data_IF_747025443418
#
_entry.id   IF_747025443418
#
_cell.length_a   1.000
_cell.length_b   1.000
_cell.length_c   1.000
_cell.angle_alpha   90.00
_cell.angle_beta   90.00
_cell.angle_gamma   90.00
#
_symmetry.space_group_name_H-M   'P 1'
#
loop_
_entity.id
_entity.type
_entity.pdbx_description
1 polymer ?
#
# COMPACT_ATOMS: atom_id res chain seq x y z
N UNK A 1 33.41 -23.58 -18.06
CA UNK A 1 32.20 -22.63 -17.58
C UNK A 1 31.80 -22.71 -16.03
N UNK A 2 31.99 -21.78 -16.18
CA UNK A 2 31.17 -21.23 -14.22
C UNK A 2 30.01 -21.46 -14.67
N UNK A 3 29.28 -22.56 -13.44
CA UNK A 3 28.03 -22.39 -13.57
C UNK A 3 27.40 -21.41 -13.09
N UNK A 4 27.42 -19.99 -13.61
CA UNK A 4 26.74 -18.99 -12.30
C UNK A 4 25.29 -19.00 -12.48
N UNK A 5 25.35 -19.34 -10.92
CA UNK A 5 23.36 -19.10 -10.99
C UNK A 5 22.69 -17.83 -11.71
N UNK A 6 21.41 -18.49 -12.29
CA UNK A 6 20.50 -17.35 -12.42
C UNK A 6 20.69 -16.58 -11.70
N UNK A 7 20.17 -15.23 -12.47
CA UNK A 7 20.20 -13.67 -11.77
C UNK A 7 18.21 -13.37 -11.87
N UNK A 8 17.75 -13.19 -10.51
CA UNK A 8 16.30 -12.99 -10.31
C UNK A 8 17.06 -11.33 -9.97
N UNK A 9 15.68 -10.53 -10.72
CA UNK A 9 15.34 -9.12 -10.51
C UNK A 9 14.01 -8.71 -10.14
N UNK A 10 13.70 -8.79 -8.38
CA UNK A 10 12.99 -8.11 -8.00
C UNK A 10 12.85 -6.71 -7.75
N UNK A 11 11.31 -5.93 -8.23
CA UNK A 11 11.09 -4.53 -8.34
C UNK A 11 9.89 -4.22 -7.81
N UNK A 12 10.05 -3.15 -6.37
CA UNK A 12 9.06 -2.74 -5.77
C UNK A 12 9.03 -1.11 -6.05
N UNK A 13 8.03 -0.91 -7.22
CA UNK A 13 7.90 0.62 -7.01
C UNK A 13 6.42 0.87 -6.35
N UNK A 14 6.71 1.60 -5.25
CA UNK A 14 6.47 2.03 -4.30
C UNK A 14 5.79 3.92 -5.10
N UNK A 15 5.02 4.74 -4.24
CA UNK A 15 4.08 5.80 -4.52
C UNK A 15 5.30 7.45 -4.75
N UNK A 16 6.27 6.84 -3.36
CA UNK A 16 7.37 7.86 -3.32
C UNK A 16 8.67 7.42 -3.44
N UNK A 17 9.07 6.33 -3.26
CA UNK A 17 10.47 5.01 -3.68
C UNK A 17 10.19 3.45 -4.39
N UNK A 18 11.29 3.79 -4.91
CA UNK A 18 11.34 2.21 -5.65
C UNK A 18 12.81 1.57 -5.11
N UNK A 19 12.26 -0.11 -4.84
CA UNK A 19 13.57 -0.42 -4.58
C UNK A 19 13.62 -1.64 -5.51
N UNK A 20 15.18 -2.07 -6.36
CA UNK A 20 15.28 -3.22 -7.23
C UNK A 20 16.32 -4.20 -6.27
N UNK A 21 16.06 -5.13 -5.32
CA UNK A 21 17.12 -6.15 -5.71
C UNK A 21 17.20 -7.46 -6.75
N UNK A 22 18.67 -7.83 -6.57
CA UNK A 22 18.87 -8.57 -7.36
C UNK A 22 19.47 -9.51 -6.89
N UNK A 23 19.35 -10.97 -7.23
CA UNK A 23 20.13 -12.37 -6.68
C UNK A 23 20.24 -13.03 -7.77
N UNK A 24 22.02 -13.60 -7.71
CA UNK A 24 22.57 -14.93 -8.28
C UNK A 24 22.30 -15.87 -7.25
N UNK A 25 21.40 -16.81 -7.42
CA UNK A 25 21.33 -18.06 -5.96
C UNK A 25 20.90 -17.35 -5.07
N UNK A 26 21.24 -17.43 -3.92
CA UNK A 26 21.26 -16.76 -2.29
C UNK A 26 22.07 -15.53 -2.43
N UNK A 27 22.91 -15.80 -3.00
CA UNK A 27 23.92 -13.92 -2.89
C UNK A 27 23.32 -12.74 -3.87
N UNK A 28 23.24 -11.83 -2.74
CA UNK A 28 22.44 -10.65 -2.97
C UNK A 28 23.98 -9.70 -3.76
N UNK A 29 23.45 -9.81 -5.32
CA UNK A 29 23.87 -8.88 -6.28
C UNK A 29 23.83 -7.41 -5.94
N UNK A 30 22.77 -7.04 -5.72
CA UNK A 30 22.50 -5.45 -5.74
C UNK A 30 20.87 -5.52 -4.77
N UNK A 31 21.36 -4.51 -4.26
CA UNK A 31 20.31 -4.03 -3.16
C UNK A 31 20.06 -2.24 -3.62
N UNK A 32 18.94 -1.64 -4.64
CA UNK A 32 19.07 -0.34 -5.03
C UNK A 32 18.01 0.48 -4.55
N UNK A 33 18.08 2.23 -3.97
CA UNK A 33 16.79 2.58 -3.98
C UNK A 33 16.57 3.69 -4.62
N UNK A 34 15.65 4.20 -5.00
CA UNK A 34 15.80 5.57 -5.81
C UNK A 34 13.94 6.08 -5.23
N UNK A 35 14.34 7.65 -6.00
CA UNK A 35 13.08 7.94 -6.32
C UNK A 35 11.89 7.51 -6.62
N UNK A 36 10.74 7.25 -6.85
CA UNK A 36 9.59 6.76 -7.90
C UNK A 36 9.15 8.02 -8.98
N UNK A 37 9.56 8.98 -8.73
CA UNK A 37 9.73 10.26 -9.84
C UNK A 37 9.96 10.09 -11.04
N UNK A 38 9.11 10.09 -12.12
CA UNK A 38 9.16 9.30 -13.42
C UNK A 38 8.32 8.33 -13.80
N UNK A 39 7.71 7.15 -12.56
CA UNK A 39 7.36 6.07 -12.78
C UNK A 39 5.75 6.59 -13.45
N UNK A 40 5.34 6.28 -14.31
CA UNK A 40 4.15 6.15 -15.44
C UNK A 40 3.22 5.28 -15.80
N UNK A 41 2.92 4.48 -14.71
CA UNK A 41 2.38 3.37 -15.10
C UNK A 41 0.81 3.09 -15.99
N UNK A 42 0.59 4.38 -16.30
CA UNK A 42 -0.33 4.42 -17.23
C UNK A 42 0.18 4.87 -18.59
N UNK A 43 1.56 4.68 -18.70
CA UNK A 43 2.13 4.95 -20.09
C UNK A 43 2.87 3.58 -19.97
N UNK A 44 2.79 2.37 -20.89
CA UNK A 44 3.58 0.88 -20.45
C UNK A 44 5.06 1.19 -21.48
N UNK A 45 5.00 2.30 -22.31
CA UNK A 45 6.45 2.06 -22.96
C UNK A 45 7.10 2.96 -22.09
N UNK A 46 6.52 4.15 -21.46
CA UNK A 46 7.80 4.71 -20.53
C UNK A 46 7.86 4.28 -19.17
N UNK A 47 6.93 3.45 -18.80
CA UNK A 47 6.71 2.41 -17.81
C UNK A 47 7.98 1.48 -17.61
N UNK A 48 8.20 0.77 -18.73
CA UNK A 48 9.22 -0.37 -19.23
C UNK A 48 10.30 0.27 -19.82
N UNK A 49 10.58 1.46 -20.13
CA UNK A 49 11.80 1.68 -20.28
C UNK A 49 12.86 2.82 -18.98
N UNK A 50 11.74 3.17 -18.39
CA UNK A 50 12.44 3.50 -16.97
C UNK A 50 12.76 2.02 -16.06
N UNK A 51 11.83 1.37 -15.93
CA UNK A 51 12.69 0.34 -15.15
C UNK A 51 13.35 -0.35 -16.08
N UNK A 52 13.69 -0.35 -17.40
CA UNK A 52 14.92 -0.70 -17.62
C UNK A 52 16.33 0.51 -17.07
N UNK A 53 15.97 1.86 -17.42
CA UNK A 53 17.10 2.61 -16.91
C UNK A 53 17.18 2.13 -15.83
N UNK A 54 16.36 1.98 -14.76
CA UNK A 54 16.80 1.73 -13.14
C UNK A 54 17.75 0.27 -13.15
N UNK A 55 17.29 -0.71 -13.99
CA UNK A 55 17.94 -1.65 -13.66
C UNK A 55 19.45 -1.60 -14.63
N UNK A 56 19.54 -0.86 -15.53
CA UNK A 56 20.99 -0.89 -16.21
C UNK A 56 21.62 0.09 -14.82
N UNK A 57 21.10 0.67 -14.03
CA UNK A 57 21.77 1.86 -13.24
C UNK A 57 22.03 1.01 -11.93
N UNK A 58 21.36 0.33 -11.38
CA UNK A 58 21.34 -0.81 -10.77
C UNK A 58 22.46 -2.41 -10.43
N UNK A 59 22.33 -2.63 -11.55
CA UNK A 59 22.59 -4.05 -12.34
C UNK A 59 24.34 -4.18 -12.19
N UNK A 60 24.97 -4.67 -12.19
CA UNK A 60 26.69 -5.01 -12.86
C UNK A 60 26.86 -4.84 -14.13
N UNK A 61 27.55 -3.85 -14.68
CA UNK A 61 27.97 -4.03 -16.31
C UNK A 61 27.83 -5.54 -17.24
N UNK A 62 26.86 -5.62 -17.67
CA UNK A 62 26.51 -6.72 -18.69
C UNK A 62 25.29 -8.20 -18.00
N UNK A 63 25.24 -7.75 -17.01
CA UNK A 63 24.50 -8.04 -16.21
C UNK A 63 23.63 -8.54 -17.02
N UNK A 64 22.65 -9.55 -17.02
CA UNK A 64 21.65 -10.10 -17.77
C UNK A 64 20.40 -11.16 -16.97
N UNK A 65 19.30 -10.41 -16.93
CA UNK A 65 18.36 -11.64 -15.64
C UNK A 65 17.95 -12.42 -16.33
N UNK A 66 17.73 -13.67 -15.50
CA UNK A 66 17.17 -14.88 -16.30
C UNK A 66 15.52 -14.60 -15.75
N UNK A 67 15.13 -14.26 -14.76
CA UNK A 67 14.00 -13.65 -14.42
C UNK A 67 13.24 -12.14 -13.87
N UNK A 68 12.66 -11.86 -13.89
CA UNK A 68 12.19 -10.03 -13.65
C UNK A 68 11.20 -10.34 -13.20
N UNK A 69 10.37 -9.62 -11.94
CA UNK A 69 9.24 -9.14 -11.36
C UNK A 69 9.08 -8.11 -10.85
N UNK A 70 8.19 -7.38 -11.23
CA UNK A 70 7.71 -5.72 -10.77
C UNK A 70 6.46 -5.97 -9.83
N UNK A 71 6.19 -5.45 -8.91
CA UNK A 71 4.95 -4.55 -8.02
C UNK A 71 4.90 -3.33 -8.68
N UNK A 72 3.85 -2.86 -8.91
CA UNK A 72 3.80 -1.32 -9.39
C UNK A 72 2.95 -0.44 -8.97
N UNK A 73 3.33 0.42 -8.02
CA UNK A 73 2.39 1.05 -7.41
C UNK A 73 0.96 1.75 -8.91
N UNK A 74 -0.17 2.42 -9.00
CA UNK A 74 -0.96 2.34 -9.44
C UNK A 74 -1.32 1.20 -10.74
N UNK A 75 -0.25 -0.12 -10.59
CA UNK A 75 -0.73 -1.11 -11.87
C UNK A 75 -2.34 -1.74 -10.70
N UNK A 76 -3.46 -1.48 -11.40
CA UNK A 76 -4.40 -1.89 -11.09
C UNK A 76 -5.36 -2.45 -11.49
N UNK A 77 -4.97 -3.43 -12.89
CA UNK A 77 -5.66 -3.82 -13.64
C UNK A 77 -4.68 -4.86 -14.53
N UNK A 78 -5.49 -5.90 -14.55
CA UNK A 78 -4.79 -7.65 -15.08
C UNK A 78 -4.24 -6.94 -16.48
N UNK A 79 -5.23 -6.10 -17.21
CA UNK A 79 -4.27 -5.34 -18.65
C UNK A 79 -3.61 -4.67 -18.60
N UNK A 80 -3.26 -3.83 -17.71
CA UNK A 80 -2.31 -2.63 -17.37
C UNK A 80 -0.73 -3.24 -17.08
N UNK A 81 -1.17 -4.20 -16.38
CA UNK A 81 -0.10 -5.24 -15.73
C UNK A 81 0.86 -6.02 -16.73
N UNK A 82 -0.31 -6.51 -17.53
CA UNK A 82 0.25 -7.52 -19.09
C UNK A 82 0.87 -6.35 -20.28
N UNK A 83 0.10 -5.21 -20.25
CA UNK A 83 0.90 -3.56 -21.37
C UNK A 83 1.99 -3.35 -21.17
N UNK A 84 2.83 -3.50 -19.64
CA UNK A 84 3.70 -2.59 -18.87
C UNK A 84 4.90 -4.27 -18.90
N UNK A 85 4.44 -5.73 -18.67
CA UNK A 85 5.09 -6.76 -19.59
C UNK A 85 5.14 -6.82 -20.83
N UNK A 86 4.60 -6.83 -22.13
CA UNK A 86 4.83 -6.66 -23.04
C UNK A 86 6.07 -5.97 -23.10
N UNK A 87 5.84 -4.93 -22.87
CA UNK A 87 6.71 -3.66 -22.95
C UNK A 87 7.80 -3.19 -22.93
N UNK A 88 8.23 -4.12 -21.55
CA UNK A 88 9.39 -4.85 -20.56
C UNK A 88 10.08 -5.41 -21.59
N UNK A 89 9.27 -6.42 -21.91
CA UNK A 89 10.24 -7.81 -22.73
C UNK A 89 10.81 -7.38 -24.00
N UNK A 90 10.66 -5.59 -24.19
CA UNK A 90 11.42 -5.33 -25.33
C UNK A 90 12.99 -4.96 -25.43
N UNK A 91 13.16 -5.05 -23.80
CA UNK A 91 14.52 -4.74 -23.00
C UNK A 91 14.94 -5.60 -22.25
N UNK A 92 14.30 -6.91 -22.12
CA UNK A 92 14.83 -7.82 -21.18
C UNK A 92 14.43 -9.28 -22.29
N UNK A 93 15.73 -10.26 -22.50
CA UNK A 93 15.36 -11.91 -23.00
C UNK A 93 14.92 -12.32 -21.92
N UNK A 94 14.04 -12.31 -20.94
CA UNK A 94 13.80 -12.93 -19.34
C UNK A 94 12.16 -12.88 -19.74
N UNK A 95 12.03 -14.36 -18.70
CA UNK A 95 10.40 -13.96 -18.45
C UNK A 95 10.06 -12.78 -17.33
N UNK A 96 9.46 -12.48 -17.57
CA UNK A 96 8.95 -10.77 -16.66
C UNK A 96 7.39 -11.42 -16.25
N UNK A 97 6.95 -10.75 -15.01
CA UNK A 97 5.71 -10.60 -14.58
C UNK A 97 5.53 -9.32 -13.99
N UNK A 98 4.33 -8.68 -13.79
CA UNK A 98 4.26 -7.18 -13.91
C UNK A 98 2.70 -7.61 -12.89
N UNK A 99 3.00 -7.10 -11.52
CA UNK A 99 1.76 -7.18 -10.91
C UNK A 99 1.64 -5.36 -9.80
N UNK A 100 0.26 -5.52 -9.25
CA UNK A 100 0.50 -4.60 -8.53
C UNK A 100 1.45 -4.40 -7.21
N UNK A 101 1.31 -3.23 -6.42
CA UNK A 101 2.07 -3.01 -5.50
C UNK A 101 2.11 -4.33 -4.32
N UNK A 102 0.88 -4.01 -4.05
CA UNK A 102 -0.23 -4.53 -2.57
C UNK A 102 0.12 -6.12 -2.97
N UNK A 103 0.30 -7.03 -4.20
CA UNK A 103 0.45 -8.41 -4.37
C UNK A 103 1.68 -8.54 -3.76
N UNK A 104 2.67 -8.03 -4.00
CA UNK A 104 4.04 -8.44 -3.37
C UNK A 104 4.00 -8.55 -2.05
N UNK A 105 2.79 -8.24 -1.16
CA UNK A 105 3.16 -8.77 0.76
C UNK A 105 3.33 -10.21 1.09
N UNK A 106 2.67 -11.02 0.27
CA UNK A 106 1.95 -12.29 0.79
C UNK A 106 3.55 -13.23 0.48
N UNK A 107 4.22 -13.28 -0.65
CA UNK A 107 5.50 -13.79 -1.25
C UNK A 107 6.35 -13.12 -0.33
N UNK A 108 6.22 -11.86 -0.07
CA UNK A 108 7.63 -11.25 0.77
C UNK A 108 7.40 -11.38 2.26
N UNK A 109 6.43 -12.23 2.52
CA UNK A 109 6.16 -13.18 4.17
C UNK A 109 6.62 -14.53 3.61
N UNK A 110 6.96 -15.00 2.87
CA UNK A 110 7.27 -16.12 2.77
C UNK A 110 6.56 -17.36 2.72
N UNK A 111 4.77 -16.60 2.30
CA UNK A 111 3.31 -16.89 2.21
C UNK A 111 3.01 -17.67 0.94
N UNK A 112 2.62 -18.76 0.31
CA UNK A 112 2.01 -19.26 -1.23
C UNK A 112 0.87 -18.56 -1.30
N UNK A 113 0.32 -18.22 0.19
CA UNK A 113 -1.43 -17.60 -0.40
C UNK A 113 -1.77 -16.87 1.17
N UNK A 114 -2.84 -15.93 0.55
CA UNK A 114 -2.98 -15.59 1.72
C UNK A 114 -4.14 -13.92 1.13
N UNK A 115 -3.80 -13.18 1.96
CA UNK A 115 -4.64 -11.76 1.88
C UNK A 115 -3.54 -10.58 2.21
N UNK A 116 -3.04 -9.41 1.18
CA UNK A 116 -1.80 -8.68 1.33
C UNK A 116 -2.92 -7.21 1.89
N UNK A 117 -2.97 -6.50 3.00
CA UNK A 117 -3.59 -5.58 3.78
C UNK A 117 -2.18 -3.94 3.25
N UNK A 118 -3.10 -3.27 2.77
CA UNK A 118 -1.94 -2.19 2.87
C UNK A 118 -3.06 -0.91 3.24
N UNK A 119 -2.20 -0.24 4.58
CA UNK A 119 -2.76 0.97 5.13
C UNK A 119 -1.57 2.06 5.47
N UNK A 120 -1.39 2.39 4.30
CA UNK A 120 -0.04 3.54 4.62
C UNK A 120 -0.97 5.22 4.40
N UNK A 121 -0.46 5.97 3.25
CA UNK A 121 -1.11 7.00 2.62
C UNK A 121 -2.96 7.18 2.43
N UNK A 122 -3.12 5.47 1.57
CA UNK A 122 -4.42 5.20 1.45
C UNK A 122 -4.54 3.74 2.04
N UNK A 123 -5.51 2.90 1.36
CA UNK A 123 -5.72 1.84 1.88
C UNK A 123 -6.38 0.68 0.83
N UNK A 124 -5.83 -0.59 0.78
CA UNK A 124 -6.08 -1.49 -0.27
C UNK A 124 -5.87 -3.03 0.43
N UNK A 125 -6.78 -3.83 0.15
CA UNK A 125 -6.55 -5.07 -0.08
C UNK A 125 -6.48 -6.12 -1.16
N UNK A 126 -5.54 -7.07 -1.22
CA UNK A 126 -5.40 -7.91 -2.63
C UNK A 126 -5.78 -9.16 -1.81
N UNK A 127 -6.11 -10.65 -3.17
CA UNK A 127 -6.10 -11.69 -2.51
C UNK A 127 -5.92 -12.34 -4.28
N UNK A 128 -5.95 -13.99 -4.15
CA UNK A 128 -6.45 -14.77 -5.10
C UNK A 128 -7.17 -15.67 -5.19
N UNK A 129 -8.12 -15.66 -5.94
CA UNK A 129 -8.95 -16.88 -6.24
C UNK A 129 -8.27 -17.99 -6.28
N UNK A 130 -9.04 -19.31 -6.02
CA UNK A 130 -8.32 -20.37 -6.19
C UNK A 130 -7.41 -21.00 -7.51
N UNK A 131 -7.92 -19.88 -8.46
CA UNK A 131 -7.37 -20.16 -9.92
C UNK A 131 -6.22 -19.22 -9.93
N UNK A 132 -5.75 -18.61 -9.04
CA UNK A 132 -4.78 -17.48 -9.12
C UNK A 132 -5.09 -16.22 -9.67
N UNK A 133 -6.37 -16.23 -9.80
CA UNK A 133 -6.85 -15.09 -10.54
C UNK A 133 -6.90 -13.30 -9.52
N UNK A 134 -5.86 -12.71 -9.72
CA UNK A 134 -5.89 -11.59 -8.58
C UNK A 134 -7.06 -10.87 -8.45
N UNK A 135 -7.20 -10.35 -7.23
CA UNK A 135 -8.88 -10.14 -6.45
C UNK A 135 -8.51 -8.07 -5.71
N UNK A 136 -8.72 -7.08 -6.15
CA UNK A 136 -8.48 -6.19 -5.16
C UNK A 136 -9.69 -5.64 -4.76
N UNK A 137 -9.65 -5.17 -3.39
CA UNK A 137 -10.79 -4.09 -3.09
C UNK A 137 -10.46 -2.95 -2.15
N UNK A 138 -10.83 -1.76 -2.59
CA UNK A 138 -10.06 -0.81 -2.01
C UNK A 138 -9.81 -0.14 -3.33
N UNK A 139 -8.52 1.30 -2.39
CA UNK A 139 -7.67 1.58 -3.27
C UNK A 139 -8.41 2.67 -4.46
N UNK A 140 -9.38 3.09 -3.84
CA UNK A 140 -10.61 3.78 -4.43
C UNK A 140 -9.76 5.35 -4.76
N UNK A 141 -8.80 6.13 -4.19
CA UNK A 141 -8.58 7.27 -3.68
C UNK A 141 -9.29 8.00 -2.54
N UNK A 142 -8.04 8.87 -2.24
CA UNK A 142 -8.77 9.56 -0.75
C UNK A 142 -9.91 10.18 -0.93
N UNK A 143 -10.76 10.45 -1.71
CA UNK A 143 -11.90 11.47 -2.00
C UNK A 143 -12.89 10.35 -1.93
N UNK A 144 -12.85 9.39 -2.23
CA UNK A 144 -14.02 8.47 -2.74
C UNK A 144 -13.73 7.18 -1.70
N UNK A 145 -12.54 6.87 -1.25
CA UNK A 145 -12.01 5.85 -1.20
C UNK A 145 -10.93 5.59 0.66
N UNK A 146 -10.12 4.95 0.61
CA UNK A 146 -8.64 4.66 1.36
C UNK A 146 -9.46 4.68 2.42
N UNK A 147 -10.68 4.28 3.09
CA UNK A 147 -10.37 4.07 4.61
C UNK A 147 -10.15 3.34 5.53
N UNK A 148 -9.22 3.86 6.47
CA UNK A 148 -8.52 3.21 7.25
C UNK A 148 -6.97 3.77 6.99
N UNK A 149 -7.10 4.66 5.31
CA UNK A 149 -5.64 5.21 5.39
C UNK A 149 -5.52 6.54 5.89
N UNK A 150 -3.98 7.07 6.06
CA UNK A 150 -3.97 8.30 6.78
C UNK A 150 -4.58 9.48 6.25
N UNK A 151 -4.97 9.20 4.77
CA UNK A 151 -5.84 10.44 4.01
C UNK A 151 -6.96 10.43 4.34
N UNK A 152 -7.88 9.21 4.73
CA UNK A 152 -9.05 8.71 4.95
C UNK A 152 -9.50 9.06 5.93
N UNK A 153 -8.64 8.62 7.30
CA UNK A 153 -8.79 8.87 8.48
C UNK A 153 -8.72 10.51 8.86
N UNK A 154 -7.90 11.61 8.40
CA UNK A 154 -8.46 12.78 8.50
C UNK A 154 -9.33 13.31 7.99
N UNK A 155 -9.90 12.34 6.60
CA UNK A 155 -11.53 13.23 6.00
C UNK A 155 -12.51 12.55 7.37
N UNK A 156 -12.13 11.32 7.87
CA UNK A 156 -13.57 11.00 8.48
C UNK A 156 -13.13 11.99 9.93
N UNK A 157 -12.19 12.34 10.42
CA UNK A 157 -11.55 13.12 11.44
C UNK A 157 -12.63 14.52 11.07
N UNK A 158 -12.47 14.91 10.31
CA UNK A 158 -12.62 16.40 9.94
C UNK A 158 -14.29 16.71 10.27
N UNK A 159 -14.78 15.49 9.48
CA UNK A 159 -15.83 15.03 9.17
C UNK A 159 -16.87 15.14 10.66
N UNK A 160 -15.86 13.90 11.74
CA UNK A 160 -16.66 14.14 12.98
C UNK A 160 -16.68 15.30 13.93
N UNK A 161 -15.42 16.16 13.06
CA UNK A 161 -15.19 17.61 14.11
C UNK A 161 -16.78 18.15 13.55
N UNK A 162 -17.23 18.55 12.32
CA UNK A 162 -18.21 18.90 11.50
C UNK A 162 -19.53 19.15 12.45
N UNK A 163 -19.63 17.58 12.54
CA UNK A 163 -21.03 16.75 12.95
C UNK A 163 -20.76 17.00 14.51
N UNK A 164 -19.88 17.16 15.49
CA UNK A 164 -19.51 17.73 16.82
C UNK A 164 -20.12 19.40 16.92
N UNK A 165 -19.49 20.18 15.66
CA UNK A 165 -19.55 21.70 15.74
C UNK A 165 -21.06 21.39 15.92
N UNK A 166 -21.21 21.16 14.19
CA UNK A 166 -23.32 21.61 14.30
C UNK A 166 -24.22 20.70 15.17
N UNK A 167 -24.04 19.76 16.35
CA UNK A 167 -24.76 19.87 17.68
C UNK A 167 -24.51 20.90 18.88
N UNK A 168 -23.29 21.58 18.19
CA UNK A 168 -23.11 22.83 19.57
C UNK A 168 -22.47 22.25 20.31
N UNK A 169 -21.24 21.36 20.33
CA UNK A 169 -20.15 21.04 21.00
C UNK A 169 -19.02 21.72 20.87
N UNK A 170 -18.60 21.56 22.25
CA UNK A 170 -17.00 22.54 21.87
C UNK A 170 -16.02 21.80 21.77
N UNK A 171 -15.02 22.58 20.90
CA UNK A 171 -13.88 21.82 20.36
C UNK A 171 -13.61 20.72 21.32
N UNK A 172 -13.01 19.49 21.11
CA UNK A 172 -12.37 18.76 21.71
C UNK A 172 -10.92 18.99 21.21
N UNK A 173 -9.77 18.06 21.57
CA UNK A 173 -8.30 17.79 21.34
C UNK A 173 -8.43 17.45 20.05
N UNK A 174 -9.42 16.81 19.09
CA UNK A 174 -9.44 16.25 17.91
C UNK A 174 -9.75 17.02 16.73
N UNK A 175 -10.80 18.31 17.23
CA UNK A 175 -11.14 19.92 16.51
C UNK A 175 -9.79 20.44 16.71
N UNK A 176 -9.17 21.36 18.02
CA UNK A 176 -8.21 22.10 18.37
C UNK A 176 -6.93 21.11 17.44
N UNK A 177 -6.11 19.77 17.49
CA UNK A 177 -5.38 19.30 16.50
C UNK A 177 -5.36 19.54 14.93
N UNK A 178 -6.42 19.39 14.93
CA UNK A 178 -7.34 19.99 13.38
C UNK A 178 -6.87 21.01 12.38
N UNK A 179 -7.68 22.03 13.78
CA UNK A 179 -7.62 23.67 13.62
C UNK A 179 -5.90 23.77 13.10
N UNK A 180 -5.17 23.67 14.59
CA UNK A 180 -3.95 24.13 14.19
C UNK A 180 -2.82 23.28 12.76
N UNK A 181 -3.26 22.03 12.76
CA UNK A 181 -2.64 21.42 11.45
C UNK A 181 -2.97 22.03 10.31
N UNK A 182 -3.96 22.33 10.01
CA UNK A 182 -4.58 22.79 8.60
C UNK A 182 -4.15 24.92 9.03
N UNK A 183 -3.92 25.16 10.16
CA UNK A 183 -3.59 26.70 10.45
C UNK A 183 -5.03 27.54 9.62
N UNK A 184 -5.90 26.99 9.94
CA UNK A 184 -7.33 27.71 10.20
C UNK A 184 -8.05 27.91 11.58
N UNK A 185 -8.47 28.73 11.68
CA UNK A 185 -9.43 29.64 12.92
C UNK A 185 -10.71 28.91 13.25
N UNK A 186 -11.51 28.32 12.82
CA UNK A 186 -12.32 27.92 13.26
C UNK A 186 -12.75 26.20 12.16
N UNK A 187 -13.71 26.09 13.48
CA UNK A 187 -14.12 24.20 12.59
C UNK A 187 -14.63 24.54 10.39
N UNK A 188 -15.41 25.51 10.51
CA UNK A 188 -15.91 25.93 8.96
C UNK A 188 -14.91 26.23 8.19
N UNK A 189 -14.08 26.55 8.45
CA UNK A 189 -12.91 26.84 7.53
C UNK A 189 -12.11 25.54 7.10
N UNK A 190 -12.28 24.46 8.28
CA UNK A 190 -11.45 23.25 7.56
C UNK A 190 -12.25 22.56 6.46
N UNK A 191 -12.94 22.95 6.00
CA UNK A 191 -13.79 22.54 3.96
C UNK A 191 -12.38 23.01 2.97
N UNK A 192 -12.94 24.41 3.18
CA UNK A 192 -12.06 25.29 2.49
C UNK A 192 -10.39 24.52 2.33
N UNK A 193 -9.99 24.34 3.61
CA UNK A 193 -8.54 23.56 4.08
C UNK A 193 -8.17 22.55 2.81
N UNK A 194 -9.22 21.39 3.24
CA UNK A 194 -9.44 20.15 2.26
C UNK A 194 -9.91 20.42 0.87
N UNK A 195 -10.74 21.13 0.36
CA UNK A 195 -11.01 21.53 -1.13
C UNK A 195 -9.62 22.33 -2.32
N UNK A 196 -8.89 22.81 -0.96
CA UNK A 196 -7.69 23.83 -1.74
C UNK A 196 -6.17 22.89 -1.56
N UNK A 197 -6.36 21.94 -1.11
CA UNK A 197 -5.34 20.71 -0.92
C UNK A 197 -5.10 20.24 -2.48
N UNK A 198 -4.24 20.28 -2.95
CA UNK A 198 -2.97 19.82 -4.59
C UNK A 198 -3.49 18.83 -5.16
N UNK A 199 -2.80 17.69 -3.85
CA UNK A 199 -2.87 16.25 -3.88
C UNK A 199 -3.94 15.61 -2.55
N UNK A 200 -4.88 15.30 -2.28
CA UNK A 200 -5.87 15.02 -1.50
C UNK A 200 -4.95 13.86 -0.90
N UNK A 201 -4.59 13.12 -0.80
CA UNK A 201 -3.66 11.81 -0.40
C UNK A 201 -2.11 12.15 0.45
N UNK A 202 -1.88 13.28 -0.09
CA UNK A 202 -0.16 13.98 0.70
C UNK A 202 -0.65 14.91 1.38
N UNK A 203 -1.36 15.70 0.82
CA UNK A 203 -2.32 16.96 1.66
C UNK A 203 -2.70 16.72 2.98
N UNK A 204 -3.81 15.91 2.76
CA UNK A 204 -4.43 15.53 3.98
C UNK A 204 -3.75 14.49 5.04
N UNK A 205 -3.28 13.67 4.47
CA UNK A 205 -2.97 12.30 5.06
C UNK A 205 -1.56 13.16 6.25
N UNK A 206 -0.93 13.47 5.80
CA UNK A 206 0.58 14.72 6.99
C UNK A 206 -0.59 15.07 7.91
N UNK A 207 -1.76 15.25 7.75
CA UNK A 207 -2.66 15.24 9.24
C UNK A 207 -3.18 14.38 10.22
N UNK A 208 -2.50 12.90 9.50
CA UNK A 208 -2.80 12.25 10.53
C UNK A 208 -2.57 11.89 12.03
N UNK A 209 -1.24 11.85 11.69
CA UNK A 209 -1.11 12.13 13.53
C UNK A 209 -1.59 12.70 14.67
N UNK A 210 -1.97 14.14 13.93
CA UNK A 210 -3.42 14.78 15.09
C UNK A 210 -3.84 14.08 15.51
N UNK A 211 -4.72 12.63 14.90
CA UNK A 211 -6.12 12.00 15.15
C UNK A 211 -5.33 11.34 16.67
N UNK A 212 -4.27 10.83 16.26
CA UNK A 212 -3.69 9.53 16.99
C UNK A 212 -3.22 10.61 18.45
N UNK A 213 -2.50 11.56 18.51
CA UNK A 213 -2.48 12.38 19.53
C UNK A 213 -3.39 12.85 20.24
N UNK A 214 -4.86 13.26 19.15
CA UNK A 214 -5.99 13.82 19.92
C UNK A 214 -6.50 12.42 20.63
N UNK A 215 -6.70 10.75 20.70
CA UNK A 215 -6.83 10.01 21.04
C UNK A 215 -6.38 9.84 22.32
N UNK A 216 -5.00 9.89 22.30
CA UNK A 216 -4.17 9.79 23.64
C UNK A 216 -4.19 10.93 24.48
N UNK A 217 -4.54 12.25 24.03
CA UNK A 217 -5.10 13.13 24.94
C UNK A 217 -6.44 12.98 25.32
N UNK A 218 -7.44 12.05 25.28
CA UNK A 218 -8.54 11.69 25.63
C UNK A 218 -9.80 12.06 24.55
N UNK A 219 -10.00 12.62 23.66
CA UNK A 219 -10.82 12.89 22.39
C UNK A 219 -11.33 11.80 22.36
N UNK A 220 -12.61 11.69 22.83
CA UNK A 220 -13.56 10.81 22.12
C UNK A 220 -14.01 10.47 20.66
N UNK A 221 -13.90 11.62 20.16
CA UNK A 221 -14.32 11.69 18.95
C UNK A 221 -13.03 11.02 17.83
N UNK A 222 -11.77 11.01 18.18
CA UNK A 222 -10.74 10.42 17.96
C UNK A 222 -10.66 9.27 18.27
N UNK A 223 -11.39 9.41 19.54
CA UNK A 223 -10.92 7.11 19.13
C UNK A 223 -12.22 7.09 18.45
N UNK A 224 -13.13 7.50 18.58
CA UNK A 224 -14.59 6.57 17.44
C UNK A 224 -14.14 6.60 15.96
N UNK A 225 -13.42 7.65 15.70
CA UNK A 225 -12.49 7.95 14.14
C UNK A 225 -11.82 6.58 14.01
N UNK A 226 -10.92 6.28 14.82
CA UNK A 226 -10.06 5.40 15.00
C UNK A 226 -10.20 3.67 15.23
N UNK A 227 -11.31 3.74 16.00
CA UNK A 227 -12.30 1.98 16.03
C UNK A 227 -12.77 2.25 14.37
N UNK A 228 -13.59 3.16 13.33
CA UNK A 228 -14.18 2.98 12.30
C UNK A 228 -13.13 2.75 11.19
N UNK A 229 -12.04 3.52 11.63
CA UNK A 229 -10.92 2.81 10.50
C UNK A 229 -10.37 1.47 10.45
N UNK A 230 -10.26 1.17 11.75
CA UNK A 230 -9.80 0.01 12.06
C UNK A 230 -11.02 -1.07 11.45
N UNK A 231 -12.28 -0.50 11.70
CA UNK A 231 -13.64 -1.97 11.08
C UNK A 231 -13.24 -1.67 9.91
N UNK A 232 -13.10 -0.25 8.84
CA UNK A 232 -13.12 -0.04 7.45
C UNK A 232 -12.39 -0.82 7.03
N UNK A 233 -11.03 -0.86 7.54
CA UNK A 233 -9.81 -2.15 6.68
C UNK A 233 -10.10 -3.20 7.11
N UNK A 234 -10.56 -3.94 8.38
CA UNK A 234 -11.41 -4.96 8.31
C UNK A 234 -12.59 -5.72 7.12
N UNK A 235 -12.94 -4.79 6.85
CA UNK A 235 -14.00 -4.69 5.99
C UNK A 235 -13.74 -5.17 4.27
N UNK A 236 -12.43 -4.44 4.36
CA UNK A 236 -11.86 -5.00 2.78
C UNK A 236 -11.40 -5.65 2.78
N UNK A 237 -10.68 -6.92 3.60
CA UNK A 237 -10.68 -8.11 3.75
C UNK A 237 -12.33 -8.90 3.72
N UNK A 238 -13.09 -8.67 4.41
CA UNK A 238 -14.19 -9.49 4.52
C UNK A 238 -14.84 -9.02 3.57
N UNK A 239 -14.75 -8.57 2.62
CA UNK A 239 -15.32 -8.17 0.72
C UNK A 239 -14.28 -8.97 0.37
N UNK A 240 -13.51 -9.54 0.49
CA UNK A 240 -12.60 -10.74 -0.17
C UNK A 240 -12.42 -11.97 -0.22
N UNK A 241 -12.85 -12.36 1.34
CA UNK A 241 -13.73 -13.73 1.89
C UNK A 241 -15.22 -13.76 0.94
N UNK A 242 -16.07 -12.95 1.20
CA UNK A 242 -17.30 -12.42 0.58
C UNK A 242 -17.07 -12.72 -1.01
N UNK A 243 -16.08 -12.66 -1.72
CA UNK A 243 -16.25 -13.09 -3.16
C UNK A 243 -15.63 -14.63 -3.21
N UNK A 244 -15.23 -14.86 -2.45
CA UNK A 244 -14.47 -16.14 -2.38
C UNK A 244 -12.97 -16.41 -2.48
N UNK A 245 -12.41 -15.28 -2.04
CA UNK A 245 -10.98 -15.51 -1.78
C UNK A 245 -10.70 -16.07 -0.74
N UNK A 246 -9.85 -17.35 -0.37
CA UNK A 246 -9.45 -18.07 1.05
C UNK A 246 -8.51 -16.97 1.87
N UNK A 247 -9.45 -16.51 3.04
CA UNK A 247 -8.44 -15.44 4.00
C UNK A 247 -8.06 -16.62 5.30
N UNK A 248 -6.95 -17.36 5.43
CA UNK A 248 -6.29 -17.84 6.56
C UNK A 248 -4.96 -16.60 6.89
N UNK A 249 -4.24 -16.53 6.01
CA UNK A 249 -3.10 -15.12 6.76
C UNK A 249 -3.15 -14.20 5.86
N UNK A 250 -3.45 -12.67 6.91
CA UNK A 250 -3.42 -11.42 6.70
C UNK A 250 -2.38 -10.82 6.73
N UNK A 251 -1.21 -10.41 5.76
CA UNK A 251 0.08 -9.87 5.84
C UNK A 251 -0.25 -8.03 5.56
N UNK A 252 -0.01 -7.76 6.89
CA UNK A 252 -0.06 -6.27 6.47
C UNK A 252 0.81 -5.29 6.63
N UNK A 253 0.88 -4.36 5.69
CA UNK A 253 1.51 -3.33 5.70
C UNK A 253 1.43 -1.79 4.93
N UNK A 254 2.11 -0.87 5.52
CA UNK A 254 1.64 0.53 5.48
C UNK A 254 2.37 1.56 6.66
N UNK A 255 2.86 2.31 6.51
CA UNK A 255 3.17 3.10 7.69
C UNK A 255 2.27 3.57 8.54
N UNK A 256 0.80 4.02 8.10
CA UNK A 256 -0.03 4.40 8.82
C UNK A 256 -0.64 3.29 10.23
N UNK A 257 -1.20 2.24 10.04
CA UNK A 257 -1.40 0.91 10.38
C UNK A 257 -0.33 0.59 11.49
N UNK A 258 0.75 0.08 10.87
CA UNK A 258 2.17 -0.29 11.59
C UNK A 258 2.70 0.51 12.59
N UNK A 259 2.78 2.23 12.04
CA UNK A 259 2.98 3.10 13.04
C UNK A 259 1.89 3.35 14.18
N UNK A 260 0.65 2.90 14.05
CA UNK A 260 -0.02 3.48 14.96
C UNK A 260 -0.93 2.14 15.76
N UNK A 261 -0.26 1.76 17.06
CA UNK A 261 -1.31 0.69 17.56
C UNK A 261 -2.57 0.51 17.97
N UNK A 262 -3.26 2.16 18.27
CA UNK A 262 -4.53 1.93 18.56
C UNK A 262 -5.37 1.58 16.80
N UNK A 263 -4.49 1.96 15.70
CA UNK A 263 -5.37 1.37 14.37
C UNK A 263 -5.24 -0.10 14.41
N UNK A 264 -3.93 -0.45 14.48
CA UNK A 264 -3.78 -1.90 14.56
C UNK A 264 -4.53 -2.84 15.25
N UNK A 265 -4.61 -2.29 16.53
CA UNK A 265 -5.51 -2.96 17.48
C UNK A 265 -7.08 -3.12 17.07
N UNK A 266 -7.69 -1.76 16.90
CA UNK A 266 -8.65 -1.80 16.17
C UNK A 266 -9.48 -2.17 15.14
N UNK A 267 -8.27 -2.93 14.02
CA UNK A 267 -8.59 -3.49 12.84
C UNK A 267 -8.22 -4.94 13.33
N UNK A 268 -7.18 -5.57 14.07
CA UNK A 268 -7.36 -7.07 14.61
C UNK A 268 -8.72 -7.05 15.00
N UNK A 269 -9.11 -6.46 16.00
CA UNK A 269 -10.71 -6.97 16.66
C UNK A 269 -11.54 -6.74 15.87
N UNK A 270 -11.98 -5.82 15.25
CA UNK A 270 -12.63 -6.29 14.07
C UNK A 270 -12.80 -7.24 12.98
N UNK A 271 -11.25 -7.80 12.46
CA UNK A 271 -10.73 -8.74 11.49
C UNK A 271 -11.91 -9.86 12.10
N UNK A 272 -11.19 -9.97 13.52
CA UNK A 272 -11.71 -11.16 14.63
C UNK A 272 -13.24 -11.52 14.53
N UNK A 273 -14.08 -10.50 14.55
CA UNK A 273 -15.65 -10.29 14.48
C UNK A 273 -15.94 -10.70 13.04
N UNK A 274 -15.61 -10.66 12.02
CA UNK A 274 -16.01 -10.91 10.48
C UNK A 274 -15.50 -11.87 9.61
N UNK A 275 -14.27 -12.44 10.54
CA UNK A 275 -13.32 -13.02 9.33
C UNK A 275 -13.01 -13.60 10.82
N UNK A 276 -13.15 -14.80 11.45
CA UNK A 276 -12.87 -15.48 12.67
C UNK A 276 -11.30 -16.27 12.54
N UNK A 277 -11.73 -16.81 11.14
CA UNK A 277 -10.61 -17.84 11.10
C UNK A 277 -9.03 -17.19 10.15
N UNK A 278 -9.20 -15.42 10.25
CA UNK A 278 -7.91 -14.80 9.71
C UNK A 278 -6.91 -14.40 10.58
N UNK A 279 -5.72 -14.70 10.11
CA UNK A 279 -4.20 -14.30 11.12
C UNK A 279 -3.42 -13.02 10.26
N UNK A 280 -3.98 -11.61 10.93
CA UNK A 280 -3.10 -11.09 10.60
C UNK A 280 -1.77 -10.67 11.07
N UNK A 281 -0.72 -10.16 10.43
CA UNK A 281 0.43 -10.69 10.93
C UNK A 281 1.12 -9.27 10.21
N UNK A 282 2.21 -8.58 10.78
CA UNK A 282 2.88 -6.92 9.85
C UNK A 282 3.51 -8.16 9.14
N UNK A 283 3.66 -7.59 7.50
CA UNK A 283 5.18 -7.48 7.04
C UNK A 283 6.41 -7.13 7.76
N UNK A 284 7.31 -8.12 7.69
CA UNK A 284 8.70 -7.80 8.62
C UNK A 284 9.56 -7.53 7.42
N UNK A 285 9.75 -8.44 6.55
CA UNK A 285 10.71 -8.31 5.12
C UNK A 285 10.24 -7.37 4.31
N UNK A 286 10.66 -6.75 3.31
CA UNK A 286 10.59 -5.42 2.57
C UNK A 286 9.85 -6.43 1.12
N UNK A 287 8.87 -5.33 0.80
CA UNK A 287 7.77 -5.87 -0.30
C UNK A 287 8.67 -6.38 -1.04
N UNK A 288 10.44 -5.50 -1.86
CA UNK A 288 10.69 -6.06 -2.76
C UNK A 288 11.08 -7.25 -2.81
N UNK A 289 11.16 -8.11 -1.32
CA UNK A 289 11.17 -9.35 -1.25
C UNK A 289 10.40 -10.29 -2.34
N UNK A 290 8.72 -9.79 -2.38
CA UNK A 290 8.40 -10.88 -2.76
C UNK A 290 8.09 -10.83 -4.14
N UNK A 291 8.66 -9.41 -4.65
CA UNK A 291 9.04 -9.30 -6.40
C UNK A 291 9.81 -10.42 -6.53
N UNK A 292 10.84 -10.31 -5.64
CA UNK A 292 12.56 -11.43 -6.20
C UNK A 292 11.82 -12.82 -5.74
N UNK A 293 10.79 -13.33 -4.72
CA UNK A 293 10.12 -14.42 -4.60
C UNK A 293 9.78 -15.27 -5.97
N UNK A 294 8.53 -14.05 -6.65
CA UNK A 294 7.66 -14.24 -7.82
C UNK A 294 8.87 -14.20 -8.91
N UNK A 295 9.85 -13.11 -9.12
CA UNK A 295 10.75 -13.79 -10.11
C UNK A 295 11.55 -15.20 -9.97
N UNK A 296 11.65 -16.01 -8.70
CA UNK A 296 12.50 -16.92 -8.82
C UNK A 296 11.73 -18.39 -9.39
N UNK A 297 10.04 -17.84 -8.78
CA UNK A 297 9.14 -18.84 -9.35
C UNK A 297 8.62 -19.00 -11.20
N UNK A 298 9.30 -18.06 -11.94
CA UNK A 298 9.10 -17.98 -13.09
C UNK A 298 10.87 -18.72 -13.70
N UNK A 299 11.87 -19.58 -12.61
CA UNK A 299 12.99 -20.55 -13.65
C UNK A 299 11.90 -21.73 -13.39
#
# INVERSE_FOLDING_TARGET
MQDTAPLVVGIDVGGTKTQLRAFAGDTLVADHVRSSSGWRPHDPVAAAGWLAALAADALPQGARPFALAVGGHACETPRQCAQIRTALQLHFDAPALVVGDAELLVPAAGLDKGVGLVAGTGSVAVGRFADGTPVQVGGWGALLGDEGGAAGLVREAVRAVWAAHDRGEQPDALALGLLSGFDVPEVPALGAALEHATSASADWGRHAPAVFAAAEAGSPLARTVIAEAGRALAALVERLAARGVVVDDVVVAGGTVLAQRSLYDAFVSALADGVPAARPQPLRAPPVDGAVAMARSLL
#
